data_IF_799727836912
#
_entry.id   IF_799727836912
#
_cell.length_a   1.000
_cell.length_b   1.000
_cell.length_c   1.000
_cell.angle_alpha   90.00
_cell.angle_beta   90.00
_cell.angle_gamma   90.00
#
_symmetry.space_group_name_H-M   'P 1'
#
loop_
_entity.id
_entity.type
_entity.pdbx_description
1 polymer ?
#
# COMPACT_ATOMS: atom_id res chain seq x y z
N UNK A 1 -0.91 -19.08 -10.79
CA UNK A 1 -0.83 -19.00 -12.36
C UNK A 1 -2.27 -18.85 -12.91
N UNK A 2 -3.77 -19.29 -12.71
CA UNK A 2 -5.14 -18.33 -12.73
C UNK A 2 -5.48 -17.09 -13.10
N UNK A 3 -4.95 -16.78 -11.74
CA UNK A 3 -5.02 -15.53 -11.55
C UNK A 3 -4.03 -14.17 -12.30
N UNK A 4 -2.85 -14.79 -12.54
CA UNK A 4 -1.87 -13.78 -13.53
C UNK A 4 -2.47 -14.18 -15.00
N UNK A 5 -2.99 -15.04 -15.52
CA UNK A 5 -3.31 -15.31 -16.67
C UNK A 5 -4.73 -14.15 -16.77
N UNK A 6 -5.39 -14.38 -15.73
CA UNK A 6 -6.80 -13.79 -15.48
C UNK A 6 -6.51 -11.94 -15.77
N UNK A 7 -5.26 -11.08 -15.15
CA UNK A 7 -4.86 -10.47 -15.28
C UNK A 7 -3.76 -10.06 -16.41
N UNK A 8 -3.61 -10.95 -16.54
CA UNK A 8 -2.54 -10.29 -18.23
C UNK A 8 -3.53 -10.45 -19.48
N UNK A 9 -4.90 -11.41 -19.57
CA UNK A 9 -5.71 -11.30 -20.36
C UNK A 9 -6.26 -9.82 -20.11
N UNK A 10 -6.75 -9.50 -18.98
CA UNK A 10 -7.45 -8.37 -18.87
C UNK A 10 -6.72 -7.10 -19.37
N UNK A 11 -5.34 -6.56 -19.58
CA UNK A 11 -4.72 -5.34 -19.26
C UNK A 11 -3.39 -5.81 -20.74
N UNK A 12 -3.85 -6.63 -21.18
CA UNK A 12 -2.61 -6.94 -22.51
C UNK A 12 -1.06 -6.50 -22.47
N UNK A 13 -0.63 -6.83 -20.83
CA UNK A 13 0.97 -5.77 -20.94
C UNK A 13 2.00 -6.57 -21.78
N UNK A 14 2.99 -5.40 -21.95
CA UNK A 14 4.09 -5.34 -22.95
C UNK A 14 4.92 -6.47 -22.12
N UNK A 15 5.05 -5.84 -20.79
CA UNK A 15 5.67 -6.33 -19.77
C UNK A 15 5.56 -6.73 -18.53
N UNK A 16 5.40 -8.17 -17.73
CA UNK A 16 5.14 -8.25 -16.50
C UNK A 16 6.24 -8.00 -15.40
N UNK A 17 5.88 -7.54 -14.71
CA UNK A 17 7.17 -7.61 -13.06
C UNK A 17 6.63 -8.24 -11.91
N UNK A 18 6.71 -8.92 -11.29
CA UNK A 18 6.30 -9.92 -10.45
C UNK A 18 7.29 -9.14 -8.99
N UNK A 19 7.33 -8.42 -8.02
CA UNK A 19 8.02 -8.46 -6.64
C UNK A 19 7.63 -9.05 -5.89
N UNK A 20 8.69 -9.52 -5.29
CA UNK A 20 8.54 -10.46 -3.89
C UNK A 20 9.42 -10.13 -2.65
N UNK A 21 8.80 -10.02 -1.72
CA UNK A 21 9.65 -9.86 -0.42
C UNK A 21 10.75 -10.51 -0.47
N UNK A 22 11.80 -9.53 0.00
CA UNK A 22 13.02 -10.07 0.48
C UNK A 22 13.21 -10.55 1.35
N UNK A 23 14.25 -11.81 2.23
CA UNK A 23 14.32 -12.28 2.83
C UNK A 23 14.73 -11.07 4.02
N UNK A 24 13.77 -10.96 5.18
CA UNK A 24 14.23 -9.88 6.08
C UNK A 24 13.75 -8.46 5.63
N UNK A 25 12.54 -8.65 4.92
CA UNK A 25 12.55 -7.07 4.06
C UNK A 25 11.47 -6.47 5.17
N UNK A 26 11.29 -6.36 6.15
CA UNK A 26 10.04 -5.54 6.96
C UNK A 26 11.36 -5.37 8.13
N UNK A 27 12.51 -6.05 8.45
CA UNK A 27 13.63 -5.86 9.51
C UNK A 27 13.97 -4.37 9.70
N UNK A 28 13.66 -3.44 8.82
CA UNK A 28 14.14 -2.25 9.01
C UNK A 28 13.47 -1.27 9.70
N UNK A 29 12.19 -1.54 9.65
CA UNK A 29 10.55 -1.09 9.91
C UNK A 29 10.19 -1.19 11.36
N UNK A 30 10.65 -2.92 11.46
CA UNK A 30 10.82 -3.09 13.12
C UNK A 30 11.94 -2.71 13.84
N UNK A 31 12.98 -2.45 13.22
CA UNK A 31 13.87 -1.73 14.09
C UNK A 31 13.26 0.21 14.42
N UNK A 32 12.15 0.32 13.87
CA UNK A 32 11.96 2.13 14.34
C UNK A 32 10.72 1.34 14.98
N UNK A 33 9.65 0.47 14.82
CA UNK A 33 8.51 0.39 15.53
C UNK A 33 8.60 -1.33 15.31
N UNK A 34 8.88 -1.77 16.68
CA UNK A 34 8.65 -3.27 17.56
C UNK A 34 7.31 -3.82 17.16
N UNK A 35 6.59 -2.87 16.81
CA UNK A 35 4.54 -3.24 17.03
C UNK A 35 4.83 -3.14 15.94
N UNK A 36 5.80 -3.23 14.42
CA UNK A 36 4.57 -3.29 13.18
C UNK A 36 5.22 -4.41 12.73
N UNK A 37 3.24 -4.62 11.84
CA UNK A 37 2.93 -6.30 11.86
C UNK A 37 3.18 -6.91 12.68
N UNK A 38 2.79 -6.85 13.80
CA UNK A 38 3.02 -7.65 15.01
C UNK A 38 1.71 -8.28 15.39
N UNK A 39 1.42 -9.92 15.44
CA UNK A 39 0.38 -10.16 15.88
C UNK A 39 -0.40 -10.49 14.14
N UNK A 40 0.24 -10.17 13.55
CA UNK A 40 0.08 -10.86 11.93
C UNK A 40 -0.56 -12.24 12.05
N UNK A 41 -1.58 -12.65 11.35
CA UNK A 41 -2.00 -14.19 11.39
C UNK A 41 -1.20 -14.31 10.13
N UNK A 42 -0.57 -15.85 10.51
CA UNK A 42 0.23 -16.31 8.75
C UNK A 42 -0.91 -16.85 7.50
N UNK A 43 -0.88 -16.13 6.64
CA UNK A 43 -1.64 -16.34 5.52
C UNK A 43 -1.64 -17.81 5.15
N UNK A 44 -2.85 -18.42 4.92
CA UNK A 44 -2.90 -20.21 4.36
C UNK A 44 -3.25 -20.11 2.74
N UNK A 45 -2.33 -20.11 2.53
CA UNK A 45 -2.24 -20.60 1.31
C UNK A 45 -3.21 -21.32 0.65
N UNK A 46 -3.06 -22.73 1.35
CA UNK A 46 -3.82 -23.58 1.18
C UNK A 46 -4.83 -23.92 2.35
N UNK A 47 -6.50 -23.72 1.22
CA UNK A 47 -7.07 -23.88 2.72
C UNK A 47 -7.96 -25.22 2.77
N UNK A 48 -7.24 -26.20 2.29
CA UNK A 48 -8.01 -27.34 2.24
C UNK A 48 -6.96 -28.64 3.15
N UNK A 49 -5.79 -27.77 3.46
CA UNK A 49 -5.04 -28.63 4.60
C UNK A 49 -5.20 -27.69 5.71
N UNK A 50 -6.10 -28.43 6.75
CA UNK A 50 -7.38 -28.26 7.53
C UNK A 50 -6.21 -28.28 9.09
N UNK A 51 -5.28 -29.26 8.90
CA UNK A 51 -4.48 -30.36 10.47
C UNK A 51 -3.08 -29.92 10.51
N UNK A 52 -2.72 -28.84 9.76
CA UNK A 52 -1.19 -28.78 9.63
C UNK A 52 -0.78 -28.02 10.91
N UNK A 53 0.49 -27.84 11.45
CA UNK A 53 0.58 -27.92 12.89
C UNK A 53 1.23 -26.24 12.19
N UNK A 54 1.95 -25.14 13.03
CA UNK A 54 2.21 -24.00 12.50
C UNK A 54 3.36 -24.24 11.51
N UNK A 55 4.61 -24.61 12.18
CA UNK A 55 5.67 -25.37 11.50
C UNK A 55 5.39 -25.51 9.91
N UNK A 56 4.62 -27.15 9.64
CA UNK A 56 4.07 -27.21 8.40
C UNK A 56 3.61 -26.54 7.90
N UNK A 57 2.87 -25.64 8.35
CA UNK A 57 2.26 -24.79 7.54
C UNK A 57 3.00 -23.47 6.93
N UNK A 58 4.11 -23.32 7.57
CA UNK A 58 4.99 -22.29 7.05
C UNK A 58 6.14 -22.85 6.01
N UNK A 59 6.41 -24.21 6.16
CA UNK A 59 7.18 -25.01 5.45
C UNK A 59 6.64 -24.92 3.70
N UNK A 60 4.85 -25.11 4.33
CA UNK A 60 4.20 -25.69 3.08
C UNK A 60 3.62 -23.98 2.36
N UNK A 61 3.94 -23.01 2.51
CA UNK A 61 3.91 -21.73 2.31
C UNK A 61 5.06 -21.59 1.45
N UNK A 62 6.39 -21.57 2.17
CA UNK A 62 7.74 -21.74 1.56
C UNK A 62 7.79 -22.50 0.40
N UNK A 63 7.35 -23.64 0.33
CA UNK A 63 7.06 -24.50 -0.86
C UNK A 63 6.34 -24.20 -1.99
N UNK A 64 4.89 -23.85 -1.63
CA UNK A 64 4.16 -23.45 -2.74
C UNK A 64 4.49 -21.79 -3.26
N UNK A 65 5.34 -20.96 -2.39
CA UNK A 65 6.01 -19.70 -3.00
C UNK A 65 7.39 -20.00 -4.10
N UNK A 66 8.18 -21.08 -3.71
CA UNK A 66 9.12 -21.35 -4.28
C UNK A 66 9.02 -22.11 -5.51
N UNK A 67 7.52 -23.01 -5.77
CA UNK A 67 7.07 -23.45 -6.61
C UNK A 67 6.64 -22.20 -7.69
N UNK A 68 6.06 -21.30 -6.92
CA UNK A 68 5.22 -20.62 -7.99
C UNK A 68 6.37 -19.98 -8.63
N UNK A 69 7.39 -19.25 -7.78
CA UNK A 69 9.08 -18.37 -8.77
C UNK A 69 9.07 -19.47 -9.93
N UNK A 70 9.63 -20.99 -9.18
CA UNK A 70 9.97 -21.74 -10.25
C UNK A 70 9.26 -21.84 -12.28
N UNK A 71 7.58 -21.98 -11.64
CA UNK A 71 6.59 -21.79 -13.15
C UNK A 71 6.66 -20.46 -13.78
N UNK A 72 7.04 -18.97 -12.84
CA UNK A 72 6.73 -18.13 -13.81
C UNK A 72 8.47 -18.11 -14.09
N UNK A 73 9.78 -19.12 -13.76
CA UNK A 73 10.85 -18.88 -15.04
C UNK A 73 10.25 -19.09 -16.40
N UNK A 74 9.21 -19.77 -16.51
CA UNK A 74 9.19 -20.70 -17.86
C UNK A 74 7.90 -19.47 -18.65
N UNK A 75 7.94 -18.58 -18.00
CA UNK A 75 7.34 -17.56 -18.21
C UNK A 75 7.87 -16.04 -18.86
N UNK A 76 7.18 -15.36 -19.86
CA UNK A 76 8.25 -14.48 -20.00
C UNK A 76 7.62 -12.96 -19.03
N UNK A 77 8.19 -13.00 -17.64
CA UNK A 77 7.88 -12.36 -16.83
C UNK A 77 9.13 -11.94 -16.33
N UNK A 78 9.44 -10.38 -15.67
CA UNK A 78 10.61 -10.48 -14.75
C UNK A 78 10.25 -10.86 -12.91
N UNK A 79 10.67 -11.24 -12.80
CA UNK A 79 11.25 -11.70 -11.16
C UNK A 79 12.13 -10.83 -10.50
N UNK A 80 11.61 -9.90 -9.51
CA UNK A 80 12.95 -9.31 -8.94
C UNK A 80 12.13 -9.60 -7.42
N UNK A 81 13.33 -9.99 -6.19
CA UNK A 81 13.37 -9.90 -4.56
C UNK A 81 14.52 -8.93 -4.16
N UNK A 82 14.78 -8.46 -3.82
CA UNK A 82 15.86 -7.45 -3.76
C UNK A 82 15.48 -8.09 -1.52
N UNK A 83 17.15 -8.37 -0.72
CA UNK A 83 17.10 -8.68 0.31
C UNK A 83 17.19 -7.57 1.49
N UNK A 84 16.12 -7.60 2.26
CA UNK A 84 15.57 -6.57 3.48
C UNK A 84 14.92 -5.27 2.53
N UNK A 85 14.20 -5.94 1.64
CA UNK A 85 13.42 -4.59 1.02
C UNK A 85 11.40 -5.68 0.93
N UNK A 86 11.17 -4.78 2.01
CA UNK A 86 9.73 -5.41 0.94
C UNK A 86 9.35 -5.29 -0.65
N UNK A 87 7.85 -5.93 -1.06
CA UNK A 87 8.13 -5.97 -2.27
C UNK A 87 7.12 -4.81 -2.65
N UNK A 88 6.50 -4.03 -1.66
CA UNK A 88 5.83 -2.57 -2.01
C UNK A 88 6.60 -1.56 -2.15
N UNK A 89 8.12 -1.32 -1.55
CA UNK A 89 8.89 -0.45 -1.77
C UNK A 89 9.60 -0.73 -3.34
N UNK A 90 9.82 -2.21 -3.70
CA UNK A 90 10.15 -2.61 -5.27
C UNK A 90 9.38 -1.89 -6.38
N UNK A 91 8.06 -2.13 -5.80
CA UNK A 91 6.82 -1.48 -6.79
C UNK A 91 6.73 -0.27 -7.16
N UNK A 92 6.99 0.13 -5.94
CA UNK A 92 6.91 1.81 -5.77
C UNK A 92 8.05 2.65 -6.41
N UNK A 93 9.34 1.73 -6.33
CA UNK A 93 10.47 2.05 -7.19
C UNK A 93 9.97 2.08 -8.34
N UNK A 94 9.95 0.63 -9.08
CA UNK A 94 9.41 0.76 -10.30
C UNK A 94 9.04 1.68 -11.16
N UNK A 95 7.24 1.53 -10.35
CA UNK A 95 6.30 2.25 -10.76
C UNK A 95 7.01 3.97 -10.96
N UNK A 96 7.86 4.57 -10.51
CA UNK A 96 8.84 5.99 -10.11
C UNK A 96 9.58 5.86 -11.15
N UNK A 97 10.53 4.66 -11.63
CA UNK A 97 11.66 4.63 -12.16
C UNK A 97 11.79 5.19 -13.84
N UNK A 98 12.28 5.96 -13.82
CA UNK A 98 12.73 7.04 -14.96
C UNK A 98 12.20 6.23 -16.55
N UNK A 99 12.69 4.81 -16.80
CA UNK A 99 12.33 3.70 -17.62
C UNK A 99 11.30 3.65 -18.10
N UNK A 100 10.50 3.78 -17.13
CA UNK A 100 9.08 3.60 -17.07
C UNK A 100 7.86 4.60 -17.15
N UNK A 101 8.65 5.84 -17.40
CA UNK A 101 8.15 7.14 -17.34
C UNK A 101 7.02 7.30 -18.11
N UNK A 102 7.47 7.04 -18.87
CA UNK A 102 6.42 7.31 -20.53
C UNK A 102 5.14 6.13 -20.74
N UNK A 103 5.55 4.88 -19.58
CA UNK A 103 4.58 3.49 -19.50
C UNK A 103 3.80 3.93 -18.92
N UNK A 104 2.62 3.33 -19.64
CA UNK A 104 1.25 2.77 -19.07
C UNK A 104 1.56 2.05 -17.94
N UNK A 105 1.15 2.02 -16.42
CA UNK A 105 1.46 1.33 -15.44
C UNK A 105 0.43 0.73 -14.93
N UNK A 106 -0.15 -0.55 -14.45
CA UNK A 106 -0.60 -1.33 -14.04
C UNK A 106 -0.60 -1.86 -12.82
N UNK A 107 -0.26 -1.19 -11.37
CA UNK A 107 -0.20 -1.89 -9.73
C UNK A 107 -1.10 -2.61 -9.85
N UNK A 108 -1.01 -4.55 -9.33
CA UNK A 108 -1.81 -5.20 -8.87
C UNK A 108 -1.54 -5.28 -7.21
N UNK A 109 -2.51 -4.96 -6.58
CA UNK A 109 -2.34 -4.84 -4.69
C UNK A 109 -3.77 -4.37 -4.54
N UNK A 110 -4.22 -4.97 -3.69
CA UNK A 110 -5.30 -4.52 -2.73
C UNK A 110 -5.09 -3.73 -1.79
N UNK A 111 -3.55 -2.88 -1.19
CA UNK A 111 -3.11 -2.18 -0.79
C UNK A 111 -3.38 -1.03 -0.83
N UNK A 112 -3.60 -0.14 -0.17
CA UNK A 112 -4.58 0.97 -0.17
C UNK A 112 -2.80 1.93 -0.14
N UNK A 113 -1.50 1.92 0.19
CA UNK A 113 -0.41 2.24 0.21
C UNK A 113 -0.05 2.86 -1.27
N UNK A 114 -0.66 1.98 -2.06
CA UNK A 114 -0.45 2.08 -3.60
C UNK A 114 -1.16 3.42 -3.69
N UNK A 115 -2.47 3.54 -3.46
CA UNK A 115 -2.98 4.82 -3.92
C UNK A 115 -1.95 6.05 -3.96
N UNK A 116 -0.79 6.47 -3.12
CA UNK A 116 0.15 7.82 -3.29
C UNK A 116 0.70 7.85 -5.07
N UNK A 117 0.53 6.31 -5.45
CA UNK A 117 1.21 6.10 -6.50
C UNK A 117 0.34 6.68 -7.84
N UNK A 118 -0.89 6.84 -7.74
CA UNK A 118 -1.75 6.73 -8.43
C UNK A 118 -1.65 8.20 -9.44
N UNK A 119 -1.18 8.00 -10.92
CA UNK A 119 -1.23 9.43 -11.54
C UNK A 119 -1.66 8.99 -12.89
N UNK A 120 -1.69 9.95 -13.95
CA UNK A 120 -2.04 9.71 -15.44
C UNK A 120 -1.49 8.10 -16.05
N UNK A 121 -0.27 7.98 -15.75
CA UNK A 121 -0.01 6.82 -16.19
C UNK A 121 0.00 5.77 -15.50
N UNK A 122 -0.14 5.83 -13.71
CA UNK A 122 -0.28 4.72 -13.39
C UNK A 122 -1.80 4.34 -12.85
N UNK A 123 -2.16 3.23 -12.87
CA UNK A 123 -3.47 2.87 -12.15
C UNK A 123 -3.13 1.50 -11.19
N UNK A 124 -4.41 1.74 -10.46
CA UNK A 124 -4.26 0.24 -9.07
C UNK A 124 -5.58 -0.31 -9.62
N UNK A 125 -5.01 -1.97 -9.71
CA UNK A 125 -5.89 -2.54 -9.80
C UNK A 125 -6.36 -3.44 -8.53
N UNK A 126 -7.24 -3.87 -8.10
CA UNK A 126 -7.47 -4.60 -6.98
C UNK A 126 -8.06 -5.20 -6.78
N UNK A 127 -7.18 -6.74 -6.81
CA UNK A 127 -8.19 -8.17 -7.43
C UNK A 127 -9.09 -8.25 -6.18
N UNK A 128 -8.70 -8.27 -5.00
CA UNK A 128 -10.12 -8.96 -3.83
C UNK A 128 -11.45 -8.09 -4.34
N UNK A 129 -11.26 -6.48 -4.42
CA UNK A 129 -12.30 -6.02 -4.82
C UNK A 129 -13.08 -5.61 -6.23
N UNK A 130 -12.19 -6.46 -7.23
CA UNK A 130 -12.37 -6.27 -8.48
C UNK A 130 -12.44 -4.86 -9.02
N UNK A 131 -11.61 -3.83 -8.64
CA UNK A 131 -11.76 -2.66 -8.44
C UNK A 131 -10.32 -1.94 -9.46
N UNK A 132 -10.49 -1.31 -10.70
CA UNK A 132 -9.52 -0.34 -11.10
C UNK A 132 -9.63 0.86 -10.45
N UNK A 133 -8.40 1.43 -10.41
CA UNK A 133 -8.73 2.75 -9.03
C UNK A 133 -7.56 3.30 -10.10
N UNK A 134 -8.48 4.41 -11.37
CA UNK A 134 -7.21 5.77 -11.72
C UNK A 134 -7.58 7.07 -10.77
N UNK A 135 -7.10 7.37 -11.42
CA UNK A 135 -6.42 9.69 -10.67
C UNK A 135 -7.99 9.52 -10.67
N UNK A 136 -8.65 9.89 -11.65
CA UNK A 136 -9.99 10.53 -11.24
C UNK A 136 -11.12 9.68 -10.48
N UNK A 137 -11.46 8.53 -10.35
CA UNK A 137 -11.52 7.67 -9.62
C UNK A 137 -11.16 7.72 -7.97
N UNK A 138 -10.03 7.82 -7.83
CA UNK A 138 -9.41 7.89 -6.50
C UNK A 138 -10.18 9.59 -6.21
N UNK A 139 -10.03 10.51 -6.81
CA UNK A 139 -10.59 11.62 -6.13
C UNK A 139 -11.68 11.99 -5.95
N UNK A 140 -12.51 11.47 -6.76
CA UNK A 140 -14.10 10.81 -6.42
C UNK A 140 -14.46 9.93 -4.82
N UNK A 141 -13.56 9.51 -5.04
CA UNK A 141 -13.52 8.10 -3.91
C UNK A 141 -13.01 9.26 -2.55
N UNK A 142 -12.19 9.57 -2.21
CA UNK A 142 -11.50 10.16 -1.17
C UNK A 142 -11.12 11.55 -1.36
N UNK A 143 -11.57 12.66 -2.18
CA UNK A 143 -10.64 13.99 -2.34
C UNK A 143 -9.97 13.98 -1.73
N UNK A 144 -8.85 13.64 -2.18
CA UNK A 144 -7.18 13.41 -1.95
C UNK A 144 -6.83 13.09 -2.95
N UNK A 145 -5.07 14.17 -3.23
CA UNK A 145 -4.83 13.68 -4.48
C UNK A 145 -3.79 12.86 -3.72
N UNK A 146 -3.64 12.00 -4.94
CA UNK A 146 -2.26 10.89 -4.44
C UNK A 146 -1.12 11.39 -3.53
N UNK A 147 -0.93 12.55 -4.06
CA UNK A 147 0.91 13.26 -3.54
C UNK A 147 0.35 12.92 -1.83
N UNK A 148 -0.57 13.51 -1.39
CA UNK A 148 -1.56 13.85 -0.19
C UNK A 148 -2.01 12.60 0.43
N UNK A 149 -1.66 11.39 -0.36
CA UNK A 149 -2.46 9.65 0.42
C UNK A 149 -1.75 9.63 1.34
N UNK A 150 -0.24 9.64 1.58
CA UNK A 150 0.65 9.39 2.40
C UNK A 150 0.25 9.82 3.54
N UNK A 151 -0.10 11.06 3.75
CA UNK A 151 -0.03 12.42 4.60
C UNK A 151 -1.06 12.04 5.32
N UNK A 152 -2.49 11.92 4.57
CA UNK A 152 -3.46 11.17 4.99
C UNK A 152 -3.82 10.22 5.46
N UNK A 153 -2.98 8.97 5.25
CA UNK A 153 -2.63 7.38 5.92
C UNK A 153 -1.75 7.79 7.26
N UNK A 154 -1.29 8.91 7.87
CA UNK A 154 -0.60 8.64 8.66
C UNK A 154 -1.21 9.52 10.22
N UNK A 155 -2.49 10.32 9.48
CA UNK A 155 -2.83 10.92 10.43
C UNK A 155 -4.17 9.54 10.89
N UNK A 156 -4.49 8.44 9.63
CA UNK A 156 -5.38 7.78 10.36
C UNK A 156 -4.95 6.32 10.53
N UNK A 157 -3.63 6.32 10.21
CA UNK A 157 -2.96 4.86 10.97
C UNK A 157 -3.75 3.88 9.87
N UNK A 158 -2.38 2.28 10.09
CA UNK A 158 -2.88 1.71 9.37
C UNK A 158 -2.98 0.36 10.80
N UNK A 159 -4.26 -0.20 10.99
CA UNK A 159 -4.66 -1.40 12.61
C UNK A 159 -4.09 -2.71 11.40
N UNK A 160 -3.76 -2.64 10.15
CA UNK A 160 -3.26 -4.33 9.72
C UNK A 160 -1.89 -4.11 10.31
N UNK A 161 -0.93 -3.18 10.28
CA UNK A 161 0.59 -2.90 10.03
C UNK A 161 0.58 -2.74 11.88
N UNK A 162 -0.39 -2.44 12.63
CA UNK A 162 -0.51 -2.21 13.66
C UNK A 162 0.06 -0.61 13.97
N UNK A 163 0.09 0.72 13.10
CA UNK A 163 0.22 1.46 13.32
C UNK A 163 -0.65 2.56 13.85
N UNK A 164 -0.89 3.15 14.82
CA UNK A 164 -1.95 3.60 15.71
C UNK A 164 -1.81 5.48 14.97
N UNK A 165 -3.25 5.74 14.63
CA UNK A 165 -3.80 6.50 13.82
C UNK A 165 -3.77 7.97 15.00
N UNK A 166 -4.63 8.88 14.82
CA UNK A 166 -5.00 10.19 15.44
C UNK A 166 -6.29 9.55 15.78
N UNK A 167 -6.73 9.40 17.28
CA UNK A 167 -8.17 8.56 17.59
C UNK A 167 -9.21 9.41 16.82
N UNK A 168 -10.32 8.97 16.05
CA UNK A 168 -11.83 9.12 15.61
C UNK A 168 -11.46 9.55 14.57
N UNK A 169 -10.12 9.28 13.92
CA UNK A 169 -9.94 10.71 12.78
C UNK A 169 -9.96 9.44 11.94
N UNK A 170 -10.36 9.48 10.56
CA UNK A 170 -10.45 8.26 9.47
C UNK A 170 -10.78 9.09 8.01
N UNK A 171 -10.02 8.36 6.97
CA UNK A 171 -10.20 9.07 5.58
C UNK A 171 -11.12 10.28 5.45
N UNK A 172 -12.37 10.17 5.81
CA UNK A 172 -13.72 10.90 5.27
C UNK A 172 -13.66 12.18 6.25
N UNK A 173 -12.84 12.02 7.55
CA UNK A 173 -12.62 13.24 8.29
C UNK A 173 -11.63 14.37 7.48
N UNK A 174 -10.34 13.23 7.41
CA UNK A 174 -9.24 14.33 6.80
C UNK A 174 -9.74 15.13 5.49
N UNK A 175 -10.18 14.30 4.66
CA UNK A 175 -10.86 14.92 3.36
C UNK A 175 -11.98 16.04 3.41
N UNK A 176 -12.65 15.79 4.63
CA UNK A 176 -13.63 17.07 5.14
C UNK A 176 -13.31 18.37 6.05
N UNK A 177 -12.30 17.73 6.24
CA UNK A 177 -11.29 19.06 7.09
C UNK A 177 -10.09 19.72 6.46
N UNK A 178 -9.54 19.20 5.90
CA UNK A 178 -8.27 19.36 5.31
C UNK A 178 -8.82 19.48 3.26
N UNK A 179 -9.31 20.25 2.96
CA UNK A 179 -9.82 20.31 1.94
C UNK A 179 -8.93 20.52 0.99
N UNK A 180 -7.77 21.09 1.39
CA UNK A 180 -6.65 21.25 0.59
C UNK A 180 -5.77 19.95 0.09
N UNK A 181 -6.00 19.31 1.09
CA UNK A 181 -5.00 17.63 0.18
C UNK A 181 -5.91 17.53 -0.81
N UNK A 182 -7.04 17.61 -1.25
CA UNK A 182 -7.29 17.64 -3.05
C UNK A 182 -6.63 18.26 -4.07
N UNK A 183 -5.83 19.08 -3.30
CA UNK A 183 -4.73 19.70 -4.87
C UNK A 183 -3.76 18.81 -4.71
N UNK A 184 -2.92 19.22 -6.49
CA UNK A 184 -1.25 18.80 -7.00
C UNK A 184 -0.44 19.20 -5.67
N UNK A 185 -0.65 20.11 -4.79
CA UNK A 185 0.37 20.45 -4.55
C UNK A 185 0.99 19.43 -3.56
N UNK A 186 1.87 18.97 -3.20
CA UNK A 186 2.22 17.86 -1.84
C UNK A 186 2.20 18.85 -0.44
N UNK A 187 1.65 18.48 0.72
CA UNK A 187 1.40 18.91 2.08
C UNK A 187 1.96 18.35 2.52
N UNK A 188 3.07 18.51 4.15
CA UNK A 188 3.71 17.90 5.22
C UNK A 188 2.51 17.58 6.14
N UNK A 189 3.37 17.33 7.50
CA UNK A 189 2.50 17.39 8.58
C UNK A 189 2.40 18.61 9.51
N UNK A 190 3.41 19.77 8.48
CA UNK A 190 3.33 21.18 9.60
C UNK A 190 2.25 21.75 8.52
N UNK A 191 1.92 21.73 7.43
CA UNK A 191 0.63 22.21 6.72
C UNK A 191 -0.28 22.24 7.68
N UNK A 192 -0.77 20.47 8.46
CA UNK A 192 -1.96 20.35 8.68
C UNK A 192 -1.85 20.83 10.40
N UNK A 193 -0.44 21.42 11.36
CA UNK A 193 -0.55 21.57 12.07
C UNK A 193 -0.95 22.91 12.13
N UNK A 194 -0.21 24.03 11.17
CA UNK A 194 -0.80 25.79 10.80
C UNK A 194 -1.80 25.67 10.78
N UNK A 195 -2.68 24.79 9.97
CA UNK A 195 -4.18 24.75 9.87
C UNK A 195 -5.05 24.83 10.96
N UNK A 196 -4.33 23.81 11.78
CA UNK A 196 -5.35 23.37 13.13
C UNK A 196 -5.33 24.64 14.08
N UNK A 197 -3.71 25.31 14.14
CA UNK A 197 -3.73 25.82 14.74
C UNK A 197 -4.21 27.58 14.54
N UNK A 198 -4.24 27.77 12.95
CA UNK A 198 -4.76 28.94 12.51
C UNK A 198 -6.41 28.95 12.54
N UNK A 199 -6.81 28.09 13.15
CA UNK A 199 -9.02 28.35 13.02
C UNK A 199 -8.94 28.87 14.33
N UNK A 200 -9.81 29.86 13.73
CA UNK A 200 -10.44 30.76 15.37
C UNK A 200 -10.90 29.54 16.22
N UNK A 201 -11.63 28.89 15.96
CA UNK A 201 -12.49 27.82 16.46
C UNK A 201 -12.42 26.16 16.70
N UNK A 202 -11.30 25.99 17.30
CA UNK A 202 -11.13 24.73 16.94
C UNK A 202 -12.08 23.51 17.07
N UNK A 203 -12.16 22.21 16.25
CA UNK A 203 -13.29 21.30 16.94
C UNK A 203 -12.59 20.02 17.25
N UNK A 204 -12.89 19.19 18.15
CA UNK A 204 -12.16 18.27 18.53
C UNK A 204 -11.36 17.15 17.52
N UNK A 205 -11.44 17.15 16.80
CA UNK A 205 -11.11 16.54 15.49
C UNK A 205 -9.13 17.75 15.83
N UNK A 206 -9.57 18.58 15.36
CA UNK A 206 -8.06 19.41 15.55
C UNK A 206 -7.19 19.24 16.57
N UNK A 207 -7.89 19.32 17.89
CA UNK A 207 -7.48 18.99 18.95
C UNK A 207 -6.90 17.51 19.41
N UNK A 208 -7.55 16.82 18.75
CA UNK A 208 -7.08 15.18 18.77
C UNK A 208 -5.46 15.16 17.99
N UNK A 209 -5.62 16.16 16.47
CA UNK A 209 -4.79 15.72 15.68
C UNK A 209 -2.65 16.61 16.29
N UNK A 210 -3.36 17.89 17.12
CA UNK A 210 -2.16 18.40 17.83
C UNK A 210 -2.02 17.92 19.13
N UNK A 211 -2.76 16.98 20.07
CA UNK A 211 -2.25 16.39 20.88
C UNK A 211 -1.75 14.82 20.67
N UNK A 212 -1.95 14.21 19.14
CA UNK A 212 -1.33 13.17 18.81
C UNK A 212 0.06 13.72 17.71
N UNK A 213 0.46 14.59 17.96
CA UNK A 213 1.31 14.79 16.77
C UNK A 213 2.10 13.65 16.52
N UNK A 214 3.04 13.37 17.32
CA UNK A 214 4.12 12.08 17.50
C UNK A 214 3.46 10.79 16.96
N UNK A 215 1.93 10.60 16.50
CA UNK A 215 1.77 9.90 15.95
C UNK A 215 1.72 9.57 14.28
N UNK A 216 1.89 10.62 13.90
CA UNK A 216 1.78 11.33 12.36
C UNK A 216 3.16 11.29 11.93
#
# INVERSE_FOLDING_TARGET
MKSLQKICGMFQPDEVIVCWDGEGGSQKRKQIDKNYKAGRKPVRFNRRLIDLSPEESDKNKYNQQYRLMEYLNDLPVIQTMIDYVEADDVIAYVAQHKKYEEWEKVIVSSDKDFFQLISDKTKLYRPIQKELVDYPTLIEKFSIHPKNFALARSLVGDKSDNLPGVPRVGLKTVASKFTFLKESKQYEVEDIMEHCESLDRMLKVHENILEHEVLI
#
